data_IF_777566678361
#
_entry.id   IF_777566678361
#
_cell.length_a   1.000
_cell.length_b   1.000
_cell.length_c   1.000
_cell.angle_alpha   90.00
_cell.angle_beta   90.00
_cell.angle_gamma   90.00
#
_symmetry.space_group_name_H-M   'P 1'
#
loop_
_entity.id
_entity.type
_entity.pdbx_description
1 polymer ?
#
# COMPACT_ATOMS: atom_id res chain seq x y z
N UNK A 1 12.38 7.61 -17.80
CA UNK A 1 12.78 7.83 -16.03
C UNK A 1 12.87 8.55 -15.22
N UNK A 2 11.65 8.59 -14.31
CA UNK A 2 12.10 9.79 -13.40
C UNK A 2 13.46 9.70 -12.47
N UNK A 3 14.32 10.51 -12.66
CA UNK A 3 15.35 10.53 -12.07
C UNK A 3 15.35 11.21 -10.53
N UNK A 4 15.15 10.92 -9.55
CA UNK A 4 15.13 11.49 -8.36
C UNK A 4 14.57 10.63 -7.31
N UNK A 5 15.26 11.02 -5.87
CA UNK A 5 15.18 10.43 -4.64
C UNK A 5 13.22 10.32 -4.45
N UNK A 6 12.67 9.65 -4.19
CA UNK A 6 11.29 9.24 -3.96
C UNK A 6 11.06 8.82 -2.77
N UNK A 7 10.13 9.20 -1.94
CA UNK A 7 9.54 8.79 -0.87
C UNK A 7 9.03 7.34 -0.22
N UNK A 8 9.02 6.52 0.04
CA UNK A 8 8.10 5.44 0.25
C UNK A 8 7.31 5.35 1.63
N UNK A 9 6.29 5.26 1.54
CA UNK A 9 5.45 5.18 2.83
C UNK A 9 4.42 4.13 2.86
N UNK A 10 4.57 2.89 3.51
CA UNK A 10 4.45 1.59 3.83
C UNK A 10 3.11 1.23 4.67
N UNK A 11 2.14 1.21 4.89
CA UNK A 11 1.15 1.18 5.61
C UNK A 11 1.48 -0.79 6.27
N UNK A 12 1.85 -0.91 7.01
CA UNK A 12 2.08 -2.40 7.80
C UNK A 12 0.54 -2.29 9.19
N UNK A 13 0.41 -1.57 9.16
CA UNK A 13 -1.03 -1.64 9.67
C UNK A 13 -2.29 -2.22 9.22
N UNK A 14 -3.41 -3.14 10.09
CA UNK A 14 -4.12 -3.25 9.79
C UNK A 14 -5.20 -2.33 9.46
N UNK A 15 -5.24 -1.11 9.37
CA UNK A 15 -5.69 -0.05 9.05
C UNK A 15 -6.55 -0.34 7.61
N UNK A 16 -7.98 0.21 7.13
CA UNK A 16 -8.45 -0.03 5.73
C UNK A 16 -8.52 -1.31 5.57
N UNK A 17 -8.68 -2.43 6.55
CA UNK A 17 -8.76 -3.62 6.27
C UNK A 17 -10.68 -3.64 6.33
N UNK A 18 -11.50 -4.83 5.36
CA UNK A 18 -12.76 -5.19 6.04
C UNK A 18 -12.82 -5.66 6.97
N UNK A 19 -13.56 -4.72 8.19
CA UNK A 19 -15.13 -4.13 7.65
C UNK A 19 -14.85 -2.65 7.54
N UNK A 20 -13.55 -2.19 8.28
CA UNK A 20 -13.64 -0.74 8.17
C UNK A 20 -12.49 -0.14 7.23
N UNK A 21 -13.43 -0.64 5.81
CA UNK A 21 -12.66 0.45 5.35
C UNK A 21 -12.55 1.67 4.74
N UNK A 22 -12.71 2.47 5.65
CA UNK A 22 -12.85 3.76 5.60
C UNK A 22 -11.68 4.67 7.07
N UNK A 23 -11.04 3.39 7.80
CA UNK A 23 -10.28 3.67 8.44
C UNK A 23 -8.98 3.51 7.89
N UNK A 24 -7.89 4.82 8.04
CA UNK A 24 -6.22 4.78 7.08
C UNK A 24 -5.47 5.56 8.26
N UNK A 25 -4.17 5.18 8.44
CA UNK A 25 -3.03 5.58 9.01
C UNK A 25 -3.19 7.31 8.95
N UNK A 26 -2.97 7.57 9.92
CA UNK A 26 -2.98 9.44 10.90
C UNK A 26 -2.08 10.00 9.80
N UNK A 27 -1.55 9.89 9.27
CA UNK A 27 -0.73 10.72 8.19
C UNK A 27 -0.57 12.02 7.70
N UNK A 28 0.05 12.74 7.74
CA UNK A 28 -0.40 14.61 7.20
C UNK A 28 -0.46 14.00 5.71
N UNK A 29 -1.17 13.89 5.32
CA UNK A 29 -2.07 13.62 3.66
C UNK A 29 -1.93 15.04 3.15
N UNK A 30 -1.74 15.98 3.55
CA UNK A 30 -1.70 17.41 2.99
C UNK A 30 -0.10 17.79 2.72
N UNK A 31 0.39 16.95 3.48
CA UNK A 31 2.34 17.11 2.47
C UNK A 31 2.33 16.07 1.93
N UNK A 32 1.49 15.41 1.07
CA UNK A 32 2.10 14.56 0.04
C UNK A 32 1.92 15.26 -1.11
N UNK A 33 2.76 14.39 -2.03
CA UNK A 33 3.16 14.92 -3.18
C UNK A 33 3.41 13.94 -4.45
N UNK A 34 3.42 14.19 -5.83
CA UNK A 34 4.02 13.41 -6.89
C UNK A 34 5.01 12.82 -6.39
N UNK A 35 5.70 12.89 -5.36
CA UNK A 35 7.07 12.50 -5.30
C UNK A 35 7.44 11.08 -3.88
N UNK A 36 6.10 11.31 -3.62
CA UNK A 36 5.92 9.99 -2.65
C UNK A 36 5.19 8.47 -3.43
N UNK A 37 5.62 7.89 -2.83
CA UNK A 37 5.01 6.08 -3.07
C UNK A 37 4.29 5.43 -1.70
N UNK A 38 2.92 5.27 -1.98
CA UNK A 38 2.41 4.46 -1.02
C UNK A 38 2.15 3.21 -1.22
N UNK A 39 2.88 2.59 -0.30
CA UNK A 39 2.22 0.87 -0.27
C UNK A 39 1.93 0.91 0.81
N UNK A 40 0.52 -0.02 0.42
CA UNK A 40 -0.60 -0.67 1.89
C UNK A 40 -1.03 -1.95 1.74
N UNK A 41 -0.03 -2.64 2.81
CA UNK A 41 -0.25 -4.40 2.65
C UNK A 41 -1.41 -4.73 2.77
N UNK A 42 -2.74 -4.08 2.59
CA UNK A 42 -4.15 -4.55 2.67
C UNK A 42 -4.06 -4.18 1.15
N UNK A 43 -4.80 -5.88 0.81
CA UNK A 43 -5.34 -6.10 -0.19
C UNK A 43 -7.11 -6.28 -1.18
N UNK A 44 -7.25 -6.03 0.75
CA UNK A 44 -9.40 -6.52 0.72
C UNK A 44 -9.45 -5.05 1.66
N UNK A 45 -10.65 -4.18 0.92
CA UNK A 45 -10.67 -3.78 -0.49
C UNK A 45 -9.40 -3.42 -1.55
N UNK A 46 -9.66 -3.82 -3.11
CA UNK A 46 -8.37 -2.99 -3.88
C UNK A 46 -7.93 -1.88 -3.29
N UNK A 47 -8.74 -1.05 -3.07
CA UNK A 47 -8.47 0.54 -3.17
C UNK A 47 -8.72 0.54 -1.58
N UNK A 48 -8.09 1.05 -0.68
CA UNK A 48 -7.78 1.76 0.77
C UNK A 48 -8.05 3.18 0.96
N UNK A 49 -8.75 3.69 1.83
CA UNK A 49 -8.52 4.85 1.98
C UNK A 49 -7.50 5.85 1.94
N UNK A 50 -6.64 5.03 2.44
CA UNK A 50 -4.85 5.31 2.31
C UNK A 50 -4.21 5.50 1.06
N UNK A 51 -4.42 4.46 0.03
CA UNK A 51 -4.63 4.65 -1.08
C UNK A 51 -5.35 5.85 -2.10
N UNK A 52 -6.13 5.98 -1.17
CA UNK A 52 -7.39 6.99 -2.08
C UNK A 52 -7.03 8.72 -2.05
N UNK A 53 -6.43 8.51 -0.35
CA UNK A 53 -5.49 9.85 -0.44
C UNK A 53 -4.68 10.44 -0.66
N UNK A 54 -3.78 9.00 -1.01
CA UNK A 54 -2.54 9.35 -1.91
C UNK A 54 -2.62 9.73 -3.17
N UNK A 55 -3.42 8.67 -4.28
CA UNK A 55 -3.70 9.31 -5.19
C UNK A 55 -4.81 11.02 -5.31
N UNK A 56 -5.57 11.32 -4.79
CA UNK A 56 -6.08 12.63 -4.48
C UNK A 56 -4.55 13.45 -4.32
N UNK A 57 -3.60 13.35 -3.70
CA UNK A 57 -2.18 14.02 -3.50
C UNK A 57 -1.35 13.58 -4.71
N UNK A 58 -1.71 13.31 -5.82
CA UNK A 58 -1.12 13.23 -6.60
C UNK A 58 0.40 11.94 -6.38
N UNK A 59 0.15 11.19 -5.35
CA UNK A 59 1.20 10.53 -5.30
C UNK A 59 0.70 8.81 -6.28
N UNK A 60 1.69 7.90 -6.24
CA UNK A 60 2.20 6.80 -6.96
C UNK A 60 1.33 6.05 -5.56
N UNK A 61 0.56 4.88 -6.15
CA UNK A 61 -0.41 3.80 -5.01
C UNK A 61 0.57 2.54 -5.12
N UNK A 62 0.29 1.67 -4.50
CA UNK A 62 0.32 -0.01 -5.32
C UNK A 62 -0.31 -0.47 -3.88
N UNK A 63 -0.84 -1.75 -4.15
CA UNK A 63 -1.62 -2.41 -2.82
C UNK A 63 -1.28 -3.80 -2.56
N UNK A 64 -1.38 -4.97 -1.48
CA UNK A 64 -0.29 -5.75 -0.91
C UNK A 64 -0.80 -6.68 -1.51
N UNK A 65 -1.88 -6.99 -2.83
CA UNK A 65 -2.23 -8.61 -3.29
C UNK A 65 -1.13 -9.34 -4.72
N UNK A 66 -0.35 -8.20 -5.14
CA UNK A 66 1.15 -9.00 -5.64
C UNK A 66 1.98 -9.53 -4.30
N UNK A 67 2.44 -8.70 -2.89
CA UNK A 67 2.95 -9.29 -2.03
C UNK A 67 2.31 -10.95 -1.31
N UNK A 68 1.31 -10.72 -1.57
CA UNK A 68 0.26 -11.50 -0.67
C UNK A 68 0.87 -13.17 -1.73
N UNK A 69 0.53 -13.06 -3.10
CA UNK A 69 0.87 -13.88 -4.09
C UNK A 69 2.25 -14.85 -4.29
N UNK A 70 3.20 -13.91 -4.00
CA UNK A 70 4.44 -13.84 -3.65
C UNK A 70 5.35 -14.31 -2.48
N UNK A 71 4.64 -14.23 -1.64
CA UNK A 71 4.83 -14.93 -0.32
C UNK A 71 3.82 -16.25 -0.15
N UNK A 72 2.59 -16.72 -1.12
CA UNK A 72 2.14 -17.61 -1.25
C UNK A 72 3.40 -18.85 -1.89
N UNK A 73 4.04 -18.26 -3.35
CA UNK A 73 4.86 -18.97 -3.59
C UNK A 73 5.97 -19.06 -3.25
N UNK A 74 6.68 -18.60 -2.66
CA UNK A 74 7.86 -18.51 -1.73
C UNK A 74 7.49 -19.57 -0.61
N UNK A 75 6.60 -19.39 0.36
CA UNK A 75 5.87 -20.43 1.47
C UNK A 75 6.01 -21.79 0.75
N UNK A 76 5.29 -22.51 -0.66
CA UNK A 76 5.07 -23.36 -1.31
C UNK A 76 6.83 -24.10 -1.60
N UNK A 77 7.76 -22.94 -2.15
CA UNK A 77 9.08 -23.86 -1.98
C UNK A 77 10.04 -24.37 -0.77
N UNK A 78 9.29 -23.62 0.69
CA UNK A 78 10.00 -23.62 1.66
C UNK A 78 9.18 -25.07 2.28
N UNK A 79 7.81 -24.96 1.62
CA UNK A 79 7.25 -26.60 2.78
C UNK A 79 6.92 -27.88 1.70
N UNK A 80 7.96 -27.63 -0.08
CA UNK A 80 7.99 -28.53 -0.78
C UNK A 80 6.73 -29.03 -1.10
N UNK A 81 5.65 -28.10 -1.31
CA UNK A 81 4.28 -28.72 -1.95
C UNK A 81 4.07 -28.47 -3.68
#
# INVERSE_FOLDING_TARGET
>A
FLSGEGILIVNATPLGTYPRISECPPIPYHLLTPRHYLFDLVYNPEETEFMKRGKAAGSLTCNGYAMLLNQAKENRKIWGF
#
